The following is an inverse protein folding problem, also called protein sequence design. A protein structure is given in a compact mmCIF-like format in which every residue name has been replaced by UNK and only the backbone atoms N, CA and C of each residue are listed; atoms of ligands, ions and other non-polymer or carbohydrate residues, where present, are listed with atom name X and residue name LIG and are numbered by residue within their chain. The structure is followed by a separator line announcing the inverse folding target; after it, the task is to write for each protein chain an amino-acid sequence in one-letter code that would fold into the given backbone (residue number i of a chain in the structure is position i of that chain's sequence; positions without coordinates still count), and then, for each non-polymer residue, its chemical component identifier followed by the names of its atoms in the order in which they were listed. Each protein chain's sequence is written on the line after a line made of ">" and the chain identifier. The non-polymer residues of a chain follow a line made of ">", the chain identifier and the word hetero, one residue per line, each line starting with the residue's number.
data_IF_119770314130
#
_entry.id   IF_119770314130
#
_cell.length_a   1.000
_cell.length_b   1.000
_cell.length_c   1.000
_cell.angle_alpha   90.00
_cell.angle_beta   90.00
_cell.angle_gamma   90.00
#
_symmetry.space_group_name_H-M   'P 1'
#
loop_
_entity.id
_entity.type
_entity.pdbx_description
1 polymer ?
#
# COMPACT_ATOMS: atom_id res chain seq x y z
N UNK A 1 -0.75 30.49 -21.22
CA UNK A 1 -1.24 29.53 -21.60
C UNK A 1 -0.07 28.19 -21.93
N UNK A 2 -0.03 27.64 -20.06
CA UNK A 2 1.19 26.78 -20.14
C UNK A 2 0.95 25.97 -18.56
N UNK A 3 -0.22 26.23 -17.78
CA UNK A 3 -0.84 25.75 -16.62
C UNK A 3 -1.91 24.86 -17.29
N UNK A 4 -3.00 25.58 -18.37
CA UNK A 4 -4.06 24.45 -18.33
C UNK A 4 -3.94 23.24 -18.85
N UNK A 5 -2.62 22.99 -19.34
CA UNK A 5 -2.79 21.27 -19.78
C UNK A 5 -2.31 20.23 -19.05
N UNK A 6 -2.19 20.50 -17.41
CA UNK A 6 -1.92 19.33 -16.94
C UNK A 6 -3.53 19.24 -16.02
N UNK A 7 -4.40 20.42 -16.06
CA UNK A 7 -5.38 19.87 -15.35
C UNK A 7 -6.23 18.54 -15.77
N UNK A 8 -5.74 18.27 -17.03
CA UNK A 8 -6.58 16.95 -17.68
C UNK A 8 -5.59 15.59 -17.51
N UNK A 9 -4.30 15.71 -16.78
CA UNK A 9 -4.13 14.80 -16.45
C UNK A 9 -4.25 13.67 -15.82
N UNK A 10 -4.42 12.43 -16.60
CA UNK A 10 -5.37 11.03 -15.93
C UNK A 10 -4.16 9.80 -15.39
N UNK A 11 -2.84 10.54 -16.17
CA UNK A 11 -1.76 9.35 -15.95
C UNK A 11 -0.19 9.57 -15.78
N UNK A 12 -0.20 9.64 -14.72
CA UNK A 12 1.33 10.31 -14.56
C UNK A 12 2.87 9.38 -13.93
N UNK A 13 3.21 8.98 -14.60
CA UNK A 13 4.70 8.15 -14.03
C UNK A 13 5.80 8.93 -13.83
N UNK A 14 6.37 8.97 -12.84
CA UNK A 14 7.83 9.03 -11.80
C UNK A 14 8.34 8.35 -11.26
N UNK A 15 8.22 6.87 -11.86
CA UNK A 15 9.00 6.04 -11.31
C UNK A 15 10.41 5.89 -11.91
N UNK A 16 11.19 5.28 -11.40
CA UNK A 16 12.54 5.39 -11.65
C UNK A 16 13.52 6.45 -11.76
N UNK A 17 12.95 7.17 -10.51
CA UNK A 17 13.92 8.05 -10.51
C UNK A 17 14.27 8.79 -8.81
N UNK A 18 14.62 10.26 -8.51
CA UNK A 18 15.61 9.82 -7.46
C UNK A 18 14.54 10.99 -6.72
N UNK A 19 13.72 10.54 -6.34
CA UNK A 19 12.44 11.46 -5.07
C UNK A 19 12.76 10.91 -4.33
N UNK A 20 13.06 11.76 -3.46
CA UNK A 20 13.17 11.80 -1.47
C UNK A 20 11.97 11.59 -1.28
N UNK A 21 10.95 12.47 -1.65
CA UNK A 21 9.32 13.06 -1.42
C UNK A 21 8.71 13.13 -2.19
N UNK A 22 7.54 12.89 -1.84
CA UNK A 22 6.32 12.86 -2.34
C UNK A 22 6.21 14.47 -3.16
N UNK A 23 6.11 15.13 -4.36
CA UNK A 23 6.04 16.51 -4.61
C UNK A 23 4.77 16.87 -4.42
N UNK A 24 3.92 16.89 -3.49
CA UNK A 24 2.85 17.33 -3.10
C UNK A 24 2.07 18.51 -3.80
N UNK A 25 2.81 19.57 -3.54
CA UNK A 25 2.66 20.60 -3.78
C UNK A 25 2.51 21.15 -5.19
N UNK A 26 3.33 20.14 -6.00
CA UNK A 26 3.05 20.35 -7.73
C UNK A 26 1.75 19.52 -8.05
N UNK A 27 1.55 18.52 -7.34
CA UNK A 27 0.45 17.20 -7.95
C UNK A 27 -1.11 17.67 -7.59
N UNK A 28 -1.39 18.94 -6.13
CA UNK A 28 -2.22 18.64 -5.55
C UNK A 28 -3.23 19.25 -6.46
N UNK A 29 -2.91 19.84 -7.67
CA UNK A 29 -3.87 20.26 -8.86
C UNK A 29 -4.22 19.43 -9.65
N UNK A 30 -3.74 18.18 -9.35
CA UNK A 30 -4.05 17.33 -10.58
C UNK A 30 -5.68 16.09 -10.20
N UNK A 31 -6.02 17.21 -10.29
CA UNK A 31 -7.70 16.65 -9.75
C UNK A 31 -8.46 15.83 -10.70
N UNK A 32 -8.12 15.34 -11.50
CA UNK A 32 -8.11 14.28 -12.25
C UNK A 32 -7.37 13.23 -12.51
N UNK A 33 -6.07 13.43 -11.96
CA UNK A 33 -5.54 12.33 -12.13
C UNK A 33 -5.71 11.15 -11.35
N UNK A 34 -5.76 9.93 -12.47
CA UNK A 34 -6.24 8.58 -11.84
C UNK A 34 -5.21 7.63 -11.49
N UNK A 35 -4.02 7.78 -11.90
CA UNK A 35 -2.85 6.61 -11.70
C UNK A 35 -1.37 7.80 -11.59
N UNK A 36 -1.51 7.41 -10.17
CA UNK A 36 0.29 8.14 -9.82
C UNK A 36 1.38 6.82 -9.90
N UNK A 37 2.28 6.85 -10.51
CA UNK A 37 3.46 5.72 -10.45
C UNK A 37 4.64 6.56 -9.97
N UNK A 38 4.97 6.17 -8.94
CA UNK A 38 6.25 6.74 -7.76
C UNK A 38 7.27 5.47 -7.67
N UNK A 39 6.89 4.49 -8.35
CA UNK A 39 7.44 3.24 -7.74
C UNK A 39 9.57 3.28 -8.31
N UNK A 40 10.27 3.02 -7.22
CA UNK A 40 11.19 2.90 -7.62
C UNK A 40 12.30 3.94 -7.42
N UNK A 41 12.13 5.18 -6.26
CA UNK A 41 12.24 5.93 -5.91
C UNK A 41 13.26 5.96 -4.36
N UNK A 42 13.30 6.89 -4.00
CA UNK A 42 14.36 7.16 -2.51
C UNK A 42 12.87 8.05 -1.24
N UNK A 43 11.28 7.69 -1.24
CA UNK A 43 11.00 8.18 -0.54
C UNK A 43 10.68 7.65 0.27
N UNK A 44 11.03 8.19 1.59
CA UNK A 44 11.37 7.43 3.03
C UNK A 44 9.91 8.07 4.16
N UNK A 45 9.48 9.25 3.55
CA UNK A 45 8.47 9.72 4.36
C UNK A 45 7.08 10.09 3.42
N UNK A 46 6.00 9.72 3.62
CA UNK A 46 4.22 10.11 3.67
C UNK A 46 4.26 11.32 4.53
N UNK A 47 4.27 12.43 4.26
CA UNK A 47 3.05 13.49 4.74
C UNK A 47 1.81 13.28 4.38
N UNK A 48 0.81 13.27 5.70
CA UNK A 48 -0.49 13.69 5.93
C UNK A 48 -1.48 14.12 5.11
N UNK A 49 -0.83 14.91 4.38
CA UNK A 49 -1.05 16.05 2.95
C UNK A 49 -1.02 15.98 1.87
N UNK A 50 -0.27 14.43 1.95
CA UNK A 50 0.79 14.23 0.30
C UNK A 50 -0.39 13.91 -0.59
N UNK A 51 -1.44 13.60 -0.46
CA UNK A 51 -2.30 13.13 -1.57
C UNK A 51 -3.54 14.19 -1.70
N UNK A 52 -3.39 15.38 -0.93
CA UNK A 52 -4.45 16.24 -0.89
C UNK A 52 -4.74 16.66 -2.16
N UNK A 53 -6.19 16.65 -2.71
CA UNK A 53 -6.61 17.58 -3.98
C UNK A 53 -6.78 16.48 -5.22
N UNK A 54 -6.22 15.03 -4.89
CA UNK A 54 -6.89 14.13 -5.66
C UNK A 54 -8.27 13.25 -5.29
N UNK A 55 -8.88 13.26 -4.08
CA UNK A 55 -9.94 13.11 -3.73
C UNK A 55 -10.70 11.75 -4.69
N UNK A 56 -11.59 11.92 -4.98
CA UNK A 56 -12.26 10.86 -5.47
C UNK A 56 -11.59 10.46 -6.84
N UNK A 57 -10.54 10.95 -7.59
CA UNK A 57 -9.86 11.04 -8.74
C UNK A 57 -8.93 9.61 -9.03
N UNK A 58 -8.24 9.87 -8.03
CA UNK A 58 -7.28 8.48 -8.46
C UNK A 58 -7.48 7.30 -7.60
N UNK A 59 -7.36 6.07 -8.38
CA UNK A 59 -7.75 4.94 -8.25
C UNK A 59 -6.26 3.77 -7.73
N UNK A 60 -5.28 4.12 -8.87
CA UNK A 60 -4.07 3.41 -8.78
C UNK A 60 -3.22 4.59 -8.28
N UNK A 61 -2.79 3.60 -7.11
CA UNK A 61 -1.09 4.62 -6.60
C UNK A 61 -0.18 3.55 -6.34
N UNK A 62 1.19 3.67 -6.91
CA UNK A 62 2.18 2.78 -6.91
C UNK A 62 2.98 3.82 -5.85
N UNK A 63 3.69 3.12 -4.88
CA UNK A 63 4.90 3.85 -3.83
C UNK A 63 5.62 2.39 -3.89
N UNK A 64 5.90 1.29 -4.81
CA UNK A 64 6.74 0.00 -4.83
C UNK A 64 8.06 0.25 -4.74
N UNK A 65 8.95 -0.07 -3.90
CA UNK A 65 10.16 0.05 -4.01
C UNK A 65 10.67 1.63 -3.73
N UNK A 66 10.22 1.83 -2.64
CA UNK A 66 10.93 3.54 -1.95
C UNK A 66 11.13 2.63 -0.60
N UNK A 67 11.71 3.57 0.53
CA UNK A 67 12.26 3.41 1.68
C UNK A 67 11.28 4.00 2.80
N UNK A 68 9.90 3.69 2.47
CA UNK A 68 8.89 4.20 3.71
C UNK A 68 9.02 3.72 4.93
N UNK A 69 8.98 3.66 5.78
CA UNK A 69 9.00 2.86 7.31
C UNK A 69 8.11 2.68 8.21
N UNK A 70 6.80 3.74 7.90
CA UNK A 70 5.85 4.13 8.95
C UNK A 70 4.66 5.03 7.58
N UNK A 71 3.59 4.78 8.10
CA UNK A 71 2.31 5.33 7.61
C UNK A 71 1.59 6.06 8.53
N UNK A 72 1.64 7.25 8.42
CA UNK A 72 0.81 8.44 9.30
C UNK A 72 -0.65 7.76 9.56
N UNK A 73 -1.06 8.10 10.77
CA UNK A 73 -2.08 7.93 10.90
C UNK A 73 -3.68 8.32 9.82
N UNK A 74 -2.88 9.22 8.95
CA UNK A 74 -4.44 9.51 8.18
C UNK A 74 -3.50 9.70 6.43
N UNK A 75 -2.75 8.37 6.31
CA UNK A 75 -1.75 8.67 4.88
C UNK A 75 -2.43 8.92 3.77
N UNK A 76 -3.41 7.75 3.58
CA UNK A 76 -4.76 8.25 2.56
C UNK A 76 -6.02 8.78 2.85
N UNK A 77 -6.44 9.66 3.28
CA UNK A 77 -7.18 10.53 4.30
C UNK A 77 -7.92 11.17 2.58
N UNK A 78 -8.78 11.43 2.56
CA UNK A 78 -9.68 11.59 1.14
C UNK A 78 -8.93 11.13 -0.08
N UNK A 79 -8.62 9.95 -0.24
CA UNK A 79 -8.27 8.73 -1.34
C UNK A 79 -9.67 8.04 -1.54
N UNK A 80 -10.64 9.05 -1.68
CA UNK A 80 -12.32 7.87 -1.80
C UNK A 80 -12.42 6.97 -2.95
N UNK A 81 -11.78 6.96 -3.85
CA UNK A 81 -11.96 6.00 -4.79
C UNK A 81 -10.51 5.09 -5.36
N UNK A 82 -9.77 4.90 -4.23
CA UNK A 82 -8.14 4.17 -4.73
C UNK A 82 -8.87 2.68 -4.56
N UNK A 83 -8.43 1.97 -5.53
CA UNK A 83 -8.65 0.73 -5.75
C UNK A 83 -7.58 0.35 -5.57
N UNK A 84 -6.50 0.40 -5.99
CA UNK A 84 -5.12 -0.10 -5.82
C UNK A 84 -3.87 0.30 -5.25
N UNK A 85 -3.53 0.04 -3.99
CA UNK A 85 -2.27 0.81 -3.37
C UNK A 85 -1.25 -0.10 -3.34
N UNK A 86 -0.09 -0.08 -4.12
CA UNK A 86 1.20 -1.08 -3.90
C UNK A 86 2.22 -0.33 -2.92
N UNK A 87 2.50 -0.99 -1.72
CA UNK A 87 3.36 -0.19 -1.32
C UNK A 87 4.61 -1.36 -1.02
N UNK A 88 4.88 -2.45 -1.93
CA UNK A 88 5.78 -3.83 -1.88
C UNK A 88 7.05 -3.12 -1.76
N UNK A 89 7.77 -3.80 -1.33
CA UNK A 89 9.42 -3.29 -1.44
C UNK A 89 9.43 -2.02 -0.69
N UNK A 90 9.16 -1.69 0.72
CA UNK A 90 9.51 -0.47 1.20
C UNK A 90 10.15 -1.44 2.85
N UNK A 91 10.28 -0.55 3.78
CA UNK A 91 10.75 -0.76 4.99
C UNK A 91 9.71 -0.46 6.02
N UNK A 92 8.43 -1.13 5.75
CA UNK A 92 7.13 -1.10 7.03
C UNK A 92 7.54 -2.41 7.74
N UNK A 93 7.55 -1.74 8.90
CA UNK A 93 7.72 -3.02 10.34
C UNK A 93 6.01 -3.03 10.60
N UNK A 94 5.10 -2.09 10.65
CA UNK A 94 3.76 -2.33 10.61
C UNK A 94 3.07 -1.41 9.99
N UNK A 95 1.40 -1.87 9.79
CA UNK A 95 0.46 -1.15 8.95
C UNK A 95 -0.69 -1.48 9.97
N UNK A 96 -0.72 -0.30 10.34
CA UNK A 96 -1.73 -0.05 10.80
C UNK A 96 -3.27 0.64 10.75
N UNK A 97 -4.20 -0.38 11.25
CA UNK A 97 -5.53 0.06 10.56
C UNK A 97 -6.34 1.22 10.26
N UNK A 98 -5.92 2.31 11.14
CA UNK A 98 -6.33 4.11 11.10
C UNK A 98 -5.56 4.51 9.88
N UNK A 99 -4.05 3.84 9.45
CA UNK A 99 -3.49 4.74 8.48
C UNK A 99 -4.75 4.01 7.14
N UNK A 100 -5.17 3.05 6.75
CA UNK A 100 -5.44 2.43 5.81
C UNK A 100 -6.85 2.07 5.80
N UNK A 101 -7.66 3.07 7.16
CA UNK A 101 -9.47 3.20 7.47
C UNK A 101 -10.44 3.83 6.01
N UNK A 102 -9.42 5.27 5.80
CA UNK A 102 -10.02 5.59 4.65
C UNK A 102 -10.25 5.12 3.27
N UNK A 103 -9.21 3.83 3.12
CA UNK A 103 -9.78 3.03 1.70
C UNK A 103 -9.64 1.49 1.83
N UNK A 104 -9.92 0.81 2.98
CA UNK A 104 -10.34 -0.49 3.20
C UNK A 104 -11.53 -1.04 2.51
N UNK A 105 -12.46 0.43 2.00
CA UNK A 105 -14.25 -0.43 1.63
C UNK A 105 -13.78 -0.46 -0.09
N UNK A 106 -13.05 0.71 -0.94
CA UNK A 106 -12.81 1.06 -1.91
C UNK A 106 -11.40 -0.13 -2.81
N UNK A 107 -10.39 -0.30 -1.66
CA UNK A 107 -9.30 -0.79 -2.20
C UNK A 107 -9.56 -2.73 -2.60
N UNK A 108 -9.44 -2.57 -3.58
CA UNK A 108 -9.14 -4.28 -3.66
C UNK A 108 -7.96 -4.70 -3.59
N UNK A 109 -7.13 -4.06 -3.90
CA UNK A 109 -5.69 -4.43 -3.83
C UNK A 109 -5.26 -3.43 -2.69
N UNK A 110 -4.07 -4.13 -1.66
CA UNK A 110 -3.69 -3.14 -0.89
C UNK A 110 -2.06 -4.17 -0.77
N UNK A 111 -1.06 -3.64 -1.76
CA UNK A 111 0.21 -4.85 -1.79
C UNK A 111 1.25 -4.48 -0.50
N UNK A 112 1.43 -4.99 0.55
CA UNK A 112 2.28 -4.68 1.34
C UNK A 112 3.56 -5.85 1.59
N UNK A 113 3.74 -6.75 0.34
CA UNK A 113 5.01 -7.34 0.52
C UNK A 113 6.06 -7.09 0.45
N UNK A 114 6.81 -7.52 0.72
CA UNK A 114 8.45 -7.52 0.70
C UNK A 114 8.56 -6.70 1.51
N UNK A 115 8.00 -6.07 2.74
CA UNK A 115 8.19 -5.53 3.65
C UNK A 115 8.57 -5.95 5.24
N UNK A 116 9.33 -5.66 6.00
CA UNK A 116 10.10 -6.56 7.38
C UNK A 116 8.71 -6.29 8.10
N UNK A 117 7.17 -6.72 7.90
CA UNK A 117 6.52 -6.61 8.61
C UNK A 117 6.69 -7.46 10.09
N UNK A 118 6.26 -7.12 11.39
CA UNK A 118 6.20 -7.86 12.48
C UNK A 118 4.67 -8.12 12.35
N UNK A 119 4.47 -9.28 12.35
CA UNK A 119 2.76 -10.09 12.23
C UNK A 119 2.66 -10.23 13.61
N UNK A 120 2.17 -9.48 14.68
CA UNK A 120 1.20 -9.22 16.14
C UNK A 120 0.08 -9.26 15.59
N UNK A 121 -0.79 -8.58 16.71
CA UNK A 121 -1.85 -8.66 16.79
C UNK A 121 -2.52 -6.98 15.93
N UNK A 122 -1.75 -6.31 15.63
CA UNK A 122 -1.89 -4.98 14.85
C UNK A 122 -2.29 -5.26 13.62
N UNK A 123 -1.66 -6.49 13.00
CA UNK A 123 -1.90 -6.85 11.72
C UNK A 123 -2.65 -7.92 11.45
N UNK A 124 -3.47 -7.64 12.32
CA UNK A 124 -5.27 -8.74 12.11
C UNK A 124 -6.00 -8.29 11.32
N UNK A 125 -6.43 -6.84 11.41
CA UNK A 125 -7.43 -6.19 10.29
C UNK A 125 -7.04 -7.12 8.99
N UNK A 126 -5.40 -6.32 8.18
CA UNK A 126 -5.34 -6.94 7.08
C UNK A 126 -5.30 -8.43 6.79
N UNK A 127 -5.66 -9.06 7.53
CA UNK A 127 -5.64 -10.81 7.04
C UNK A 127 -7.01 -10.37 7.06
N UNK A 128 -8.01 -10.20 7.81
CA UNK A 128 -9.39 -10.44 8.06
C UNK A 128 -10.51 -9.50 6.23
N UNK A 129 -9.64 -8.22 6.09
CA UNK A 129 -9.78 -7.80 5.16
C UNK A 129 -9.51 -8.75 3.87
N UNK A 130 -8.33 -9.48 3.81
CA UNK A 130 -7.79 -10.68 2.87
C UNK A 130 -8.90 -11.68 2.64
N UNK A 131 -9.57 -11.75 3.52
CA UNK A 131 -10.71 -13.02 3.91
C UNK A 131 -11.97 -12.59 3.16
N UNK A 132 -11.91 -11.18 3.54
CA UNK A 132 -13.30 -10.45 3.06
C UNK A 132 -13.49 -10.87 1.32
N UNK A 133 -12.13 -9.80 0.89
CA UNK A 133 -12.28 -9.93 -0.63
C UNK A 133 -12.63 -11.51 -1.14
N UNK A 134 -11.73 -12.39 -1.08
CA UNK A 134 -11.98 -13.81 -1.31
C UNK A 134 -13.36 -14.54 -0.92
N UNK A 135 -14.14 -13.68 -0.55
CA UNK A 135 -15.54 -14.04 -0.87
C UNK A 135 -16.95 -12.99 -1.46
N UNK A 136 -16.19 -12.34 -2.24
CA UNK A 136 -16.54 -11.61 -3.06
C UNK A 136 -16.68 -12.13 -4.55
N UNK A 137 -14.88 -12.25 -4.69
CA UNK A 137 -14.62 -13.40 -6.19
C UNK A 137 -14.82 -14.54 -6.29
N UNK A 138 -15.84 -15.31 -6.88
CA UNK A 138 -15.61 -16.83 -7.33
C UNK A 138 -14.70 -17.06 -8.95
N UNK A 139 -13.30 -17.07 -8.46
CA UNK A 139 -12.46 -17.41 -9.99
C UNK A 139 -11.15 -16.53 -9.84
N UNK A 140 -10.04 -17.15 -9.31
CA UNK A 140 -8.81 -17.17 -10.51
C UNK A 140 -7.71 -15.61 -10.45
N UNK A 141 -8.00 -14.35 -9.29
CA UNK A 141 -7.41 -13.32 -9.84
C UNK A 141 -6.27 -13.33 -8.68
N UNK A 142 -6.46 -13.53 -7.28
CA UNK A 142 -5.24 -13.56 -6.37
C UNK A 142 -4.00 -14.76 -6.70
N UNK A 143 -3.30 -13.88 -7.24
CA UNK A 143 -2.36 -14.23 -7.51
C UNK A 143 -1.56 -14.69 -6.70
N UNK A 144 -0.85 -15.80 -5.85
CA UNK A 144 -0.51 -16.88 -5.02
C UNK A 144 0.97 -15.99 -4.97
N UNK A 145 0.82 -14.73 -3.98
CA UNK A 145 2.20 -14.22 -3.62
C UNK A 145 2.07 -14.05 -2.10
N UNK A 146 3.16 -14.42 -1.48
CA UNK A 146 3.27 -14.88 0.32
C UNK A 146 3.49 -13.33 0.90
N UNK A 147 3.33 -13.13 2.17
CA UNK A 147 3.72 -11.85 2.79
C UNK A 147 4.82 -12.49 3.77
N UNK A 148 6.12 -12.20 4.09
CA UNK A 148 7.24 -12.53 4.46
C UNK A 148 6.94 -11.91 6.25
N UNK A 149 6.44 -12.63 7.19
CA UNK A 149 6.56 -12.21 8.40
C UNK A 149 7.65 -12.11 9.48
N UNK A 150 8.30 -11.53 9.85
CA UNK A 150 8.91 -11.46 11.20
C UNK A 150 8.50 -11.81 12.58
N UNK A 151 8.66 -12.85 13.14
CA UNK A 151 8.36 -12.70 14.83
C UNK A 151 8.86 -12.68 15.50
N UNK A 152 8.97 -11.79 16.06
CA UNK A 152 9.89 -12.14 17.42
C UNK A 152 8.68 -13.40 18.66
N UNK A 153 9.90 -13.97 19.56
CA UNK A 153 9.33 -14.77 20.19
C UNK A 153 7.83 -14.53 21.02
N UNK A 154 8.34 -13.49 21.71
CA UNK A 154 7.64 -13.00 23.22
C UNK A 154 5.96 -12.81 22.56
N UNK A 155 5.65 -12.05 21.59
CA UNK A 155 4.16 -12.12 21.06
C UNK A 155 3.24 -12.67 20.28
N UNK A 156 3.28 -13.63 20.63
CA UNK A 156 2.52 -15.01 20.05
C UNK A 156 1.05 -14.70 20.50
N UNK A 157 0.09 -13.85 19.89
CA UNK A 157 -1.08 -13.86 19.99
C UNK A 157 -1.80 -14.90 19.96
N UNK A 158 -2.02 -15.94 20.78
CA UNK A 158 -2.79 -17.26 20.83
C UNK A 158 -3.93 -16.99 19.46
N UNK A 159 -4.58 -16.02 19.41
CA UNK A 159 -5.82 -15.42 18.29
C UNK A 159 -4.85 -15.19 17.12
N UNK A 160 -3.92 -14.58 16.32
CA UNK A 160 -2.96 -14.21 15.52
C UNK A 160 -1.74 -15.21 15.31
N UNK A 161 -2.04 -16.33 15.53
CA UNK A 161 -1.80 -17.29 14.48
C UNK A 161 -2.52 -16.90 13.69
N UNK A 162 -2.01 -16.28 12.41
CA UNK A 162 -1.95 -16.15 11.27
C UNK A 162 -1.95 -17.69 11.37
N UNK A 163 -2.48 -18.76 10.72
CA UNK A 163 -2.42 -19.96 10.94
C UNK A 163 -1.50 -19.95 9.37
N UNK A 164 -0.36 -20.52 10.25
CA UNK A 164 0.90 -21.40 8.96
C UNK A 164 -0.16 -22.03 8.31
N UNK A 165 -0.96 -22.30 7.52
CA UNK A 165 -1.80 -23.12 7.05
C UNK A 165 -2.49 -22.44 5.55
N UNK A 166 -2.08 -21.02 5.35
CA UNK A 166 -2.68 -20.52 3.81
C UNK A 166 -1.30 -19.82 3.59
N UNK A 167 -0.39 -19.56 4.28
CA UNK A 167 1.27 -19.03 3.96
C UNK A 167 1.82 -20.12 3.93
N UNK A 168 2.13 -21.05 2.89
CA UNK A 168 2.89 -22.45 2.26
C UNK A 168 3.96 -21.84 2.35
N UNK A 169 4.97 -22.55 3.57
CA UNK A 169 5.95 -23.00 3.68
C UNK A 169 6.88 -23.86 2.18
N UNK A 170 7.58 -23.34 1.75
CA UNK A 170 8.87 -23.77 0.81
C UNK A 170 10.37 -23.49 1.49
N UNK A 171 10.73 -24.30 2.14
CA UNK A 171 11.86 -23.61 2.78
C UNK A 171 12.26 -25.19 1.40
N UNK A 172 12.82 -24.47 0.60
CA UNK A 172 13.85 -25.17 -0.38
C UNK A 172 15.40 -25.07 -0.02
N UNK A 173 16.18 -25.45 0.84
CA UNK A 173 17.45 -25.57 0.51
C UNK A 173 17.97 -25.84 -0.47
N UNK A 174 18.68 -24.39 -1.65
CA UNK A 174 19.75 -24.86 -2.34
C UNK A 174 20.98 -24.06 -1.65
N UNK A 175 21.94 -25.45 -0.85
CA UNK A 175 23.01 -26.11 -1.62
C UNK A 175 23.01 -26.96 -0.36
#
# INVERSE_FOLDING_TARGET
>A
MHILLLENLQYLRLGDNNLHTIPSESLRRLHRLRHLDLKANNISHISEDAFTGFGDSITFLNLQKNDIKTLPMMAFENLNSLEILNLQNNKLTRVPEEALEAIVDTATVIDIMDNPLICDCDLRWYRDWLKELRHRDDDDIIQKKHILCLMEDEHRCNECTLTISYIVLFSLHNK
#
